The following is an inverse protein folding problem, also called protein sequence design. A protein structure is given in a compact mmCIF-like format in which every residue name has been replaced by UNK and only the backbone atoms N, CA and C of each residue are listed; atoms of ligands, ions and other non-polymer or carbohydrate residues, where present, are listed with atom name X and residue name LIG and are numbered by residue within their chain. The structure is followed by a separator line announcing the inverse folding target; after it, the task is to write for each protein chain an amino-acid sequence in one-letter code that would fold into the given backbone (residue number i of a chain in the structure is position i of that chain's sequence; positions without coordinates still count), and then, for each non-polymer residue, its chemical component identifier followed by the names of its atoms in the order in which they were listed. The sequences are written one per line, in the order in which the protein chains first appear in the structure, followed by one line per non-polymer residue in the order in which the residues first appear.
data_IF_077209041116
#
_entry.id   IF_077209041116
#
_cell.length_a   1.000
_cell.length_b   1.000
_cell.length_c   1.000
_cell.angle_alpha   90.00
_cell.angle_beta   90.00
_cell.angle_gamma   90.00
#
_symmetry.space_group_name_H-M   'P 1'
#
loop_
_entity.id
_entity.type
_entity.pdbx_description
1 polymer ?
#
# COMPACT_ATOMS: atom_id res chain seq x y z
N UNK A 1 22.23 18.63 8.04
CA UNK A 1 21.54 17.77 7.88
C UNK A 1 20.57 17.70 6.72
N UNK A 2 21.15 16.28 5.44
CA UNK A 2 20.37 15.82 4.71
C UNK A 2 18.75 15.48 4.91
N UNK A 3 17.53 16.15 4.55
CA UNK A 3 16.75 15.77 4.96
C UNK A 3 16.15 14.08 4.89
N UNK A 4 15.50 13.87 5.60
CA UNK A 4 15.19 11.96 5.40
C UNK A 4 14.14 11.46 4.66
N UNK A 5 14.96 11.37 3.44
CA UNK A 5 14.39 11.45 2.28
C UNK A 5 13.33 9.92 2.84
N UNK A 6 11.97 10.19 2.36
CA UNK A 6 11.06 8.99 2.72
C UNK A 6 11.36 8.25 1.82
N UNK A 7 10.92 6.67 2.28
CA UNK A 7 10.27 5.87 1.27
C UNK A 7 9.82 6.26 0.37
N UNK A 8 9.00 6.59 -0.07
CA UNK A 8 7.91 7.32 -1.45
C UNK A 8 8.78 8.17 -2.39
N UNK A 9 9.37 9.41 -1.13
CA UNK A 9 10.50 10.20 -2.22
C UNK A 9 11.59 9.54 -2.62
N UNK A 10 12.25 8.22 -2.51
CA UNK A 10 12.74 7.67 -2.72
C UNK A 10 12.23 6.13 -3.80
N UNK A 11 11.43 6.48 -4.15
CA UNK A 11 10.17 5.71 -4.65
C UNK A 11 10.16 6.61 -5.85
N UNK A 12 10.15 7.83 -5.57
CA UNK A 12 9.65 8.45 -6.51
C UNK A 12 10.95 9.06 -7.51
N UNK A 13 11.66 9.30 -6.84
CA UNK A 13 12.85 9.29 -7.69
C UNK A 13 13.73 8.20 -8.82
N UNK A 14 13.51 7.46 -8.41
CA UNK A 14 13.93 6.11 -9.08
C UNK A 14 12.91 5.80 -10.27
N UNK A 15 11.28 5.64 -9.52
CA UNK A 15 10.87 5.21 -10.82
C UNK A 15 10.14 6.42 -11.95
N UNK A 16 10.07 7.28 -11.53
CA UNK A 16 9.97 8.48 -12.61
C UNK A 16 10.75 8.63 -13.64
N UNK A 17 11.90 8.59 -13.50
CA UNK A 17 12.72 8.78 -14.94
C UNK A 17 12.09 7.51 -15.52
N UNK A 18 11.47 6.44 -15.51
CA UNK A 18 11.44 4.99 -16.16
C UNK A 18 10.36 5.01 -16.38
N UNK A 19 9.38 5.76 -16.00
CA UNK A 19 7.99 6.16 -16.84
C UNK A 19 8.52 7.15 -17.82
N UNK A 20 8.72 8.21 -17.39
CA UNK A 20 9.27 9.18 -18.23
C UNK A 20 10.07 8.33 -19.76
N UNK A 21 10.73 7.93 -19.66
CA UNK A 21 11.27 7.22 -20.91
C UNK A 21 10.57 6.11 -21.62
N UNK A 22 9.81 5.57 -20.68
CA UNK A 22 8.73 4.93 -21.55
C UNK A 22 7.53 5.06 -21.78
N UNK A 23 6.99 6.47 -21.68
CA UNK A 23 6.16 7.25 -22.18
C UNK A 23 6.95 8.06 -23.54
N UNK A 24 8.08 8.98 -23.14
CA UNK A 24 8.40 9.33 -24.21
C UNK A 24 8.85 8.87 -25.58
N UNK A 25 9.70 7.22 -25.22
CA UNK A 25 9.57 6.14 -26.18
C UNK A 25 8.44 6.06 -27.46
N UNK A 26 7.67 5.60 -26.22
CA UNK A 26 6.22 5.31 -26.89
C UNK A 26 5.30 6.37 -27.95
N UNK A 27 5.04 7.42 -27.21
CA UNK A 27 4.40 8.87 -27.39
C UNK A 27 4.72 9.62 -28.52
N UNK A 28 6.85 9.86 -28.19
CA UNK A 28 7.55 10.90 -28.67
C UNK A 28 7.00 12.46 -27.91
N UNK A 29 6.48 12.43 -26.99
CA UNK A 29 6.20 13.25 -25.83
C UNK A 29 6.08 12.81 -24.18
N UNK A 30 6.33 13.96 -23.17
CA UNK A 30 7.04 13.64 -22.00
C UNK A 30 5.14 14.16 -21.60
N UNK A 31 4.70 13.55 -20.75
CA UNK A 31 3.12 14.18 -19.76
C UNK A 31 3.44 14.24 -18.40
N UNK A 32 3.99 15.09 -17.87
CA UNK A 32 4.12 15.21 -15.94
C UNK A 32 3.50 15.10 -15.29
N UNK A 33 2.01 15.08 -15.94
CA UNK A 33 1.00 15.36 -15.20
C UNK A 33 0.39 13.35 -14.57
N UNK A 34 0.68 12.84 -15.83
CA UNK A 34 0.29 11.06 -16.25
C UNK A 34 1.65 10.84 -15.58
N UNK A 35 2.70 11.26 -15.77
CA UNK A 35 4.19 10.83 -14.79
C UNK A 35 3.73 10.80 -13.71
N UNK A 36 3.61 12.49 -12.68
CA UNK A 36 3.42 12.10 -11.61
C UNK A 36 1.90 11.63 -10.61
N UNK A 37 1.22 11.09 -11.45
CA UNK A 37 0.27 10.77 -10.90
C UNK A 37 0.24 8.54 -10.52
N UNK A 38 1.12 8.58 -11.73
CA UNK A 38 1.36 6.86 -11.95
C UNK A 38 2.31 6.96 -10.65
N UNK A 39 3.80 7.82 -10.64
CA UNK A 39 4.42 7.95 -9.64
C UNK A 39 4.23 7.86 -8.41
N UNK A 40 3.36 8.70 -8.17
CA UNK A 40 2.61 8.67 -6.76
C UNK A 40 1.84 7.58 -6.38
N UNK A 41 0.90 7.44 -7.15
CA UNK A 41 0.16 6.00 -7.41
C UNK A 41 0.63 4.84 -6.69
N UNK A 42 1.93 4.78 -7.48
CA UNK A 42 2.80 3.23 -7.38
C UNK A 42 3.66 3.29 -5.95
N UNK A 43 4.15 5.05 -5.85
CA UNK A 43 4.98 5.09 -4.73
C UNK A 43 4.07 4.67 -3.24
N UNK A 44 2.54 5.37 -2.71
CA UNK A 44 1.97 5.13 -2.21
C UNK A 44 1.44 3.84 -1.95
N UNK A 45 1.01 3.08 -3.14
CA UNK A 45 0.31 1.35 -2.94
C UNK A 45 1.74 0.58 -2.79
N UNK A 46 2.64 1.35 -2.49
CA UNK A 46 4.06 0.07 -2.42
C UNK A 46 4.04 0.54 -0.57
N UNK A 47 3.92 1.43 -0.14
CA UNK A 47 4.63 2.15 1.04
C UNK A 47 3.34 2.19 2.14
N UNK A 48 1.76 2.11 1.29
CA UNK A 48 0.83 2.31 2.30
C UNK A 48 -0.04 1.27 2.04
N UNK A 49 -0.55 0.36 3.20
CA UNK A 49 -1.69 -0.39 3.00
C UNK A 49 -2.88 0.43 2.93
N UNK A 50 -3.90 0.28 2.32
CA UNK A 50 -5.01 0.78 2.10
C UNK A 50 -5.76 1.04 3.57
N UNK A 51 -7.13 1.81 4.23
CA UNK A 51 -7.51 1.70 5.14
C UNK A 51 -9.37 2.16 4.75
N UNK A 52 -10.04 1.23 4.72
CA UNK A 52 -11.00 1.19 4.95
C UNK A 52 -12.07 2.01 5.91
N UNK A 53 -12.01 3.51 5.40
CA UNK A 53 -12.43 4.47 6.47
C UNK A 53 -14.27 4.46 6.73
N UNK A 54 -14.86 3.64 5.48
CA UNK A 54 -16.20 3.34 5.44
C UNK A 54 -16.79 2.55 6.29
N UNK A 55 -15.72 1.84 7.05
CA UNK A 55 -16.13 0.44 8.32
C UNK A 55 -15.98 1.17 9.78
N UNK A 56 -16.71 1.05 10.53
CA UNK A 56 -16.43 0.74 11.84
C UNK A 56 -14.66 0.26 12.64
N UNK A 57 -14.38 0.54 13.34
CA UNK A 57 -13.09 1.13 13.51
C UNK A 57 -12.23 -0.95 14.12
N UNK A 58 -13.43 -1.67 14.45
CA UNK A 58 -13.22 -2.58 14.81
C UNK A 58 -12.83 -3.87 12.96
N UNK A 59 -13.85 -3.34 12.34
CA UNK A 59 -13.77 -3.86 11.35
C UNK A 59 -12.78 -3.69 10.45
N UNK A 60 -12.62 -2.42 10.08
CA UNK A 60 -11.51 -1.72 9.70
C UNK A 60 -9.79 -2.12 10.10
N UNK A 61 -10.18 -2.21 11.45
CA UNK A 61 -8.50 -2.88 11.96
C UNK A 61 -8.50 -4.55 11.75
N UNK A 62 -9.72 -5.18 11.20
CA UNK A 62 -9.50 -6.46 10.63
C UNK A 62 -9.51 -6.44 9.53
N UNK A 63 -9.58 -6.18 8.78
CA UNK A 63 -9.39 -5.72 7.09
C UNK A 63 -8.20 -5.53 6.90
N UNK A 64 -7.66 -4.07 7.70
CA UNK A 64 -6.42 -3.73 7.53
C UNK A 64 -5.28 -4.99 7.93
N UNK A 65 -5.43 -5.56 9.16
CA UNK A 65 -4.59 -6.61 9.76
C UNK A 65 -4.60 -8.02 8.34
N UNK A 66 -5.38 -8.32 7.93
CA UNK A 66 -5.74 -9.37 6.83
C UNK A 66 -4.62 -8.59 5.82
N UNK A 67 -4.86 -7.28 5.09
CA UNK A 67 -4.25 -7.44 4.50
C UNK A 67 -2.82 -6.82 4.34
N UNK A 68 -2.11 -6.60 6.01
CA UNK A 68 -1.17 -6.31 6.20
C UNK A 68 -0.44 -7.58 6.25
N UNK A 69 -0.90 -9.01 7.13
CA UNK A 69 -0.45 -9.99 7.16
C UNK A 69 -0.05 -10.87 5.75
N UNK A 70 -1.21 -10.64 4.70
CA UNK A 70 -1.53 -11.11 3.34
C UNK A 70 0.27 -10.91 2.75
N UNK A 71 0.08 -9.03 2.71
CA UNK A 71 1.21 -8.55 2.11
C UNK A 71 2.84 -9.09 2.59
N UNK A 72 2.70 -9.21 4.07
CA UNK A 72 4.06 -9.84 4.63
C UNK A 72 4.28 -11.39 4.50
N UNK A 73 3.21 -12.07 4.87
CA UNK A 73 3.42 -13.35 4.10
C UNK A 73 3.79 -13.81 2.63
N UNK A 74 2.73 -12.78 1.62
CA UNK A 74 3.48 -12.52 0.41
C UNK A 74 5.22 -12.61 0.09
N UNK A 75 5.41 -11.42 0.62
CA UNK A 75 7.07 -10.78 0.97
C UNK A 75 8.10 -11.86 1.39
N UNK A 76 7.68 -12.93 2.54
CA UNK A 76 7.91 -13.75 3.79
C UNK A 76 6.92 -15.00 4.00
N UNK A 77 7.40 -15.94 3.13
CA UNK A 77 6.75 -17.48 2.59
C UNK A 77 6.74 -18.18 4.62
N UNK A 78 8.03 -17.58 5.01
CA UNK A 78 8.47 -18.67 6.72
C UNK A 78 7.26 -17.83 7.78
N UNK A 79 6.78 -18.60 8.15
CA UNK A 79 5.65 -18.25 9.52
C UNK A 79 6.74 -17.85 10.60
N UNK A 80 7.64 -18.62 10.76
CA UNK A 80 8.74 -18.32 11.75
C UNK A 80 9.56 -17.40 11.71
N UNK A 81 9.88 -16.78 10.61
CA UNK A 81 10.73 -15.63 10.33
C UNK A 81 9.56 -14.48 10.52
N UNK A 82 8.67 -14.46 9.81
CA UNK A 82 7.23 -12.76 9.79
C UNK A 82 6.96 -13.24 11.45
N UNK A 83 7.12 -14.32 12.21
CA UNK A 83 6.74 -13.76 13.53
C UNK A 83 7.74 -13.47 14.25
N UNK A 84 8.97 -13.84 13.89
CA UNK A 84 10.20 -12.92 14.52
C UNK A 84 9.87 -11.05 14.16
N UNK A 85 10.14 -11.35 13.10
CA UNK A 85 10.10 -9.84 11.96
C UNK A 85 9.02 -8.91 12.45
N UNK A 86 7.91 -9.50 12.37
CA UNK A 86 6.54 -8.63 13.24
C UNK A 86 6.24 -8.80 14.68
N UNK A 87 7.08 -9.36 15.51
CA UNK A 87 7.55 -9.34 16.77
C UNK A 87 6.51 -9.63 17.74
N UNK A 88 5.65 -10.84 16.68
CA UNK A 88 4.78 -11.31 17.70
C UNK A 88 4.74 -12.71 17.50
N UNK A 89 4.42 -13.78 18.38
CA UNK A 89 4.16 -14.85 18.63
C UNK A 89 3.61 -15.93 17.36
N UNK A 90 4.84 -17.12 17.12
CA UNK A 90 4.27 -18.05 15.66
C UNK A 90 2.82 -18.41 15.85
N UNK A 91 2.07 -18.61 17.30
CA UNK A 91 0.86 -18.85 17.55
C UNK A 91 -0.23 -17.82 17.23
N UNK A 92 0.39 -16.65 17.34
CA UNK A 92 -0.42 -15.68 17.11
C UNK A 92 -0.41 -15.36 15.51
N UNK A 93 0.59 -15.57 15.03
CA UNK A 93 0.37 -15.26 13.20
C UNK A 93 -0.56 -16.46 12.64
N UNK A 94 -0.28 -18.30 13.19
CA UNK A 94 -1.49 -18.68 12.47
C UNK A 94 -2.76 -18.73 12.74
N UNK A 95 -2.65 -18.08 14.03
CA UNK A 95 -4.61 -18.12 14.46
C UNK A 95 -4.61 -16.51 13.75
N UNK A 96 -3.98 -15.87 13.48
CA UNK A 96 -4.64 -14.61 12.48
C UNK A 96 -4.78 -14.63 11.11
N UNK A 97 -3.93 -16.28 10.78
CA UNK A 97 -4.09 -16.54 8.95
C UNK A 97 -5.48 -17.20 9.31
N UNK A 98 -5.85 -17.95 9.93
CA UNK A 98 -6.94 -18.94 10.54
C UNK A 98 -8.23 -17.91 10.54
N UNK A 99 -7.87 -17.29 11.22
CA UNK A 99 -9.75 -16.00 12.05
C UNK A 99 -9.40 -15.33 10.34
N UNK A 100 -8.36 -14.83 9.55
CA UNK A 100 -8.64 -13.86 8.77
C UNK A 100 -9.03 -14.34 7.44
N UNK A 101 -8.84 -15.78 7.32
CA UNK A 101 -9.16 -16.64 5.72
C UNK A 101 -8.08 -16.24 5.22
N UNK A 102 -6.72 -16.43 5.70
CA UNK A 102 -5.67 -16.24 4.50
C UNK A 102 -5.11 -17.37 3.89
N UNK A 103 -5.24 -17.60 3.00
CA UNK A 103 -4.63 -18.81 1.98
C UNK A 103 -3.03 -18.68 2.13
N UNK A 104 -2.11 -19.06 2.39
CA UNK A 104 -0.68 -19.12 2.34
C UNK A 104 -0.18 -20.06 1.00
N UNK A 105 -0.28 -19.23 0.19
CA UNK A 105 0.37 -19.69 -1.50
C UNK A 105 1.71 -20.91 -1.22
N UNK A 106 1.20 -22.52 -1.50
CA UNK A 106 2.19 -23.10 -1.35
C UNK A 106 3.13 -23.51 -2.94
N UNK A 107 3.59 -22.37 -2.83
CA UNK A 107 4.55 -21.95 -4.10
C UNK A 107 6.09 -21.94 -3.95
N UNK A 108 6.91 -22.42 -4.76
CA UNK A 108 8.55 -22.40 -4.50
C UNK A 108 9.24 -20.76 -3.58
N UNK A 109 9.89 -21.01 -3.29
CA UNK A 109 10.65 -20.01 -2.64
C UNK A 109 11.29 -18.57 -4.16
N UNK A 110 11.57 -19.11 -4.94
CA UNK A 110 12.19 -18.50 -6.26
C UNK A 110 11.47 -18.00 -7.41
N UNK A 111 9.85 -18.48 -7.20
CA UNK A 111 9.25 -18.27 -8.62
C UNK A 111 8.45 -16.74 -8.09
N UNK A 112 8.45 -16.92 -6.85
CA UNK A 112 7.14 -15.47 -6.17
C UNK A 112 7.38 -14.04 -6.32
N UNK A 113 8.68 -14.21 -5.82
CA UNK A 113 9.09 -12.44 -5.16
C UNK A 113 8.96 -11.38 -6.17
N UNK A 114 9.17 -11.81 -7.42
CA UNK A 114 9.29 -11.09 -8.72
C UNK A 114 7.92 -10.92 -9.26
N UNK A 115 7.77 -12.11 -9.64
CA UNK A 115 5.90 -12.59 -10.03
C UNK A 115 4.92 -11.31 -9.33
N UNK A 116 4.92 -11.61 -8.10
CA UNK A 116 3.86 -11.00 -7.29
C UNK A 116 4.19 -9.53 -7.68
N UNK A 117 5.43 -8.61 -7.11
CA UNK A 117 6.06 -7.84 -7.32
C UNK A 117 5.63 -6.88 -8.59
N UNK A 118 6.04 -7.65 -9.67
CA UNK A 118 5.91 -7.08 -11.01
C UNK A 118 4.28 -7.21 -11.63
N UNK A 119 3.53 -8.11 -11.17
CA UNK A 119 2.23 -8.46 -11.30
C UNK A 119 1.45 -7.32 -10.64
N UNK A 120 1.71 -6.61 -9.33
CA UNK A 120 1.04 -6.08 -8.37
C UNK A 120 1.28 -4.57 -9.15
N UNK A 121 2.72 -4.34 -9.89
CA UNK A 121 3.30 -2.97 -10.15
C UNK A 121 2.29 -2.88 -11.54
N UNK A 122 2.27 -3.88 -12.53
CA UNK A 122 1.30 -3.99 -14.20
C UNK A 122 -0.07 -3.30 -13.54
N UNK A 123 -0.65 -4.04 -12.44
CA UNK A 123 -2.19 -4.09 -12.50
C UNK A 123 -2.33 -1.78 -11.62
N UNK A 124 -1.34 -1.90 -11.11
CA UNK A 124 -1.39 -0.51 -10.84
C UNK A 124 -0.97 0.37 -11.78
N UNK A 125 -0.06 0.06 -12.70
CA UNK A 125 0.03 0.96 -13.95
C UNK A 125 -1.32 1.05 -14.79
N UNK A 126 -1.71 -0.20 -14.91
CA UNK A 126 -3.11 -0.35 -15.98
C UNK A 126 -4.01 0.26 -15.39
N UNK A 127 -4.37 0.11 -14.35
CA UNK A 127 -4.91 1.24 -13.47
C UNK A 127 -5.56 2.74 -14.39
N UNK A 128 -3.83 2.65 -13.82
CA UNK A 128 -3.72 4.47 -13.49
C UNK A 128 -3.74 4.76 -14.99
N UNK A 129 -3.54 3.87 -16.19
CA UNK A 129 -3.51 4.62 -17.24
C UNK A 129 -5.11 4.31 -17.70
N UNK A 130 -6.02 3.27 -17.36
CA UNK A 130 -7.40 3.68 -18.09
C UNK A 130 -8.01 4.81 -17.24
N UNK A 131 -7.99 5.21 -16.01
CA UNK A 131 -8.46 6.82 -15.68
C UNK A 131 -7.74 7.64 -16.81
N UNK A 132 -6.29 7.57 -17.63
CA UNK A 132 -6.29 8.95 -18.60
C UNK A 132 -6.85 8.28 -19.98
N UNK A 133 -7.73 6.68 -20.30
CA UNK A 133 -8.07 6.05 -21.98
C UNK A 133 -9.16 7.11 -22.36
N UNK A 134 -9.87 8.03 -22.11
CA UNK A 134 -10.89 9.10 -22.72
C UNK A 134 -10.38 10.34 -23.31
N UNK A 135 -8.44 10.13 -22.85
CA UNK A 135 -7.88 11.58 -23.33
C UNK A 135 -7.17 11.39 -24.41
N UNK A 136 -7.12 10.36 -24.54
CA UNK A 136 -5.78 9.47 -25.57
C UNK A 136 -6.32 9.08 -26.93
N UNK A 137 -5.86 9.02 -28.24
CA UNK A 137 -6.10 8.10 -29.33
C UNK A 137 -5.80 6.96 -29.05
N UNK A 138 -6.68 5.79 -29.37
CA UNK A 138 -7.09 4.31 -28.52
C UNK A 138 -5.32 3.39 -29.23
N UNK A 139 -5.37 4.20 -30.34
CA UNK A 139 -3.43 3.30 -31.18
C UNK A 139 -2.63 3.53 -30.17
N UNK A 140 -2.72 4.99 -29.99
CA UNK A 140 -1.38 5.43 -28.52
C UNK A 140 -1.71 4.42 -27.18
N UNK A 141 -2.84 4.68 -26.70
CA UNK A 141 -2.89 3.49 -25.39
C UNK A 141 -2.50 2.41 -25.97
N UNK A 142 -3.14 1.37 -27.10
CA UNK A 142 -2.87 -0.40 -27.01
C UNK A 142 -1.00 -0.11 -27.20
N UNK A 143 -0.20 0.87 -27.64
CA UNK A 143 1.09 0.90 -28.10
C UNK A 143 1.93 1.21 -26.18
N UNK A 144 1.28 1.63 -25.33
CA UNK A 144 1.64 2.01 -23.80
C UNK A 144 1.03 0.61 -23.31
N UNK A 145 -0.02 0.21 -23.37
CA UNK A 145 -0.56 -1.14 -22.51
C UNK A 145 0.82 -2.17 -23.36
N UNK A 146 0.94 -2.41 -24.16
CA UNK A 146 2.58 -3.37 -24.70
C UNK A 146 3.28 -2.68 -23.99
N UNK A 147 3.67 -1.99 -23.70
CA UNK A 147 5.08 -1.75 -22.94
C UNK A 147 4.88 -1.51 -21.53
N UNK A 148 3.75 -1.81 -20.91
CA UNK A 148 3.66 -2.17 -19.24
C UNK A 148 4.05 -3.35 -18.51
N UNK A 149 4.43 -4.80 -19.52
CA UNK A 149 5.02 -5.59 -19.23
C UNK A 149 6.51 -6.01 -18.89
N UNK A 150 7.25 -4.62 -19.43
CA UNK A 150 8.69 -4.41 -20.07
C UNK A 150 8.98 -3.70 -18.59
N UNK A 151 8.17 -2.67 -18.33
CA UNK A 151 8.17 -1.38 -17.79
C UNK A 151 7.88 -2.21 -16.09
N UNK A 152 7.05 -2.99 -15.86
CA UNK A 152 6.62 -3.35 -14.62
C UNK A 152 7.72 -4.11 -14.34
N UNK A 153 8.54 -5.28 -14.89
CA UNK A 153 9.23 -5.70 -14.52
C UNK A 153 10.63 -5.03 -14.20
N UNK A 154 11.18 -3.86 -14.83
CA UNK A 154 12.19 -2.92 -14.61
C UNK A 154 12.27 -2.37 -13.30
N UNK A 155 10.64 -1.70 -13.19
CA UNK A 155 10.25 -1.36 -11.78
C UNK A 155 10.23 -2.10 -10.85
N UNK A 156 10.09 -3.42 -10.67
CA UNK A 156 10.19 -4.57 -10.10
C UNK A 156 11.61 -4.79 -9.67
N UNK A 157 12.73 -4.84 -10.34
CA UNK A 157 14.21 -4.99 -9.86
C UNK A 157 14.21 -3.34 -9.01
N UNK A 158 14.07 -2.19 -9.61
CA UNK A 158 14.58 -0.99 -8.88
C UNK A 158 13.48 -0.85 -7.56
N UNK A 159 12.21 -0.90 -7.73
CA UNK A 159 11.74 -0.47 -5.81
C UNK A 159 12.46 -1.06 -5.18
N UNK A 160 13.15 -0.31 -4.29
CA UNK A 160 13.65 -0.70 -2.36
C UNK A 160 12.63 -1.46 -1.91
N UNK A 161 12.76 -2.45 -1.45
CA UNK A 161 12.29 -3.21 -0.60
C UNK A 161 12.04 -2.72 0.61
N UNK A 162 10.20 -2.04 1.15
CA UNK A 162 9.93 -1.90 2.05
C UNK A 162 10.08 -2.71 3.38
N UNK A 163 10.79 -2.05 4.09
CA UNK A 163 11.27 -2.66 5.70
C UNK A 163 10.10 -2.96 6.01
N UNK A 164 10.34 -4.38 6.53
CA UNK A 164 8.98 -4.82 7.14
C UNK A 164 8.88 -4.00 8.18
N UNK A 165 7.71 -3.73 8.77
CA UNK A 165 7.57 -2.81 9.82
C UNK A 165 6.46 -3.94 11.09
N UNK A 166 7.02 -3.66 12.27
CA UNK A 166 6.53 -4.71 13.42
C UNK A 166 4.85 -4.43 13.63
N UNK A 167 4.26 -5.34 13.52
CA UNK A 167 2.84 -5.38 13.86
C UNK A 167 2.53 -3.97 14.61
N UNK A 168 3.37 -4.28 15.85
CA UNK A 168 2.61 -2.81 16.78
C UNK A 168 3.48 -1.71 15.82
N UNK A 169 3.95 -1.36 14.74
CA UNK A 169 4.22 0.09 14.45
C UNK A 169 2.68 0.33 13.43
N UNK A 170 2.92 -0.67 12.73
CA UNK A 170 1.59 -0.82 11.30
C UNK A 170 0.36 -0.66 12.10
N UNK A 171 0.22 -1.02 13.58
CA UNK A 171 -1.11 -1.07 13.58
C UNK A 171 -1.45 0.57 14.50
N UNK A 172 -0.27 1.15 14.81
CA UNK A 172 -0.19 2.76 15.43
C UNK A 172 -0.66 3.80 14.36
N UNK A 173 -0.37 3.27 12.76
CA UNK A 173 -0.10 3.96 11.63
C UNK A 173 -1.49 3.61 11.65
N UNK A 174 -2.06 2.38 11.31
CA UNK A 174 -3.22 2.77 11.41
C UNK A 174 -4.20 3.23 11.78
N UNK A 175 -3.71 3.42 13.20
CA UNK A 175 -4.92 3.80 13.89
C UNK A 175 -4.66 5.26 13.88
N UNK A 176 -3.51 6.07 13.80
CA UNK A 176 -3.01 7.57 13.60
C UNK A 176 -3.77 8.20 12.30
N UNK A 177 -3.90 7.33 10.81
CA UNK A 177 -4.75 7.85 9.99
C UNK A 177 -6.26 7.08 10.18
N UNK A 178 -6.52 6.39 10.59
CA UNK A 178 -8.07 5.98 10.90
C UNK A 178 -9.03 7.19 11.65
N UNK A 179 -8.30 7.56 12.69
CA UNK A 179 -8.86 8.81 13.65
C UNK A 179 -8.69 10.13 12.98
N UNK A 180 -7.48 10.07 12.43
CA UNK A 180 -7.50 11.67 11.86
C UNK A 180 -8.09 11.87 10.89
N UNK A 181 -8.70 10.93 9.60
CA UNK A 181 -9.48 11.03 8.91
C UNK A 181 -10.85 11.57 9.85
N UNK A 182 -11.48 10.68 10.59
CA UNK A 182 -12.76 10.77 11.21
C UNK A 182 -12.90 11.94 11.73
N UNK A 183 -11.96 12.61 12.38
CA UNK A 183 -11.30 13.86 13.34
C UNK A 183 -11.70 14.94 12.26
N UNK A 184 -11.05 14.89 11.09
CA UNK A 184 -10.95 15.90 9.97
C UNK A 184 -12.00 16.40 9.59
N UNK A 185 -13.38 15.50 9.45
CA UNK A 185 -14.94 15.83 9.19
C UNK A 185 -15.21 16.81 10.33
N UNK A 186 -15.21 17.30 11.49
CA UNK A 186 -15.36 18.67 12.13
C UNK A 186 -16.59 17.74 12.98
N UNK A 187 -16.89 16.70 12.98
CA UNK A 187 -17.80 16.09 14.19
C UNK A 187 -17.33 16.42 15.29
N UNK A 188 -18.40 16.50 16.68
CA UNK A 188 -18.10 16.29 17.91
C UNK A 188 -17.75 14.76 18.03
N UNK A 189 -16.85 15.08 18.99
CA UNK A 189 -16.07 13.50 19.56
C UNK A 189 -17.02 12.61 19.46
N UNK A 190 -18.22 12.43 20.40
CA UNK A 190 -19.26 11.74 20.89
C UNK A 190 -19.73 11.14 19.25
N UNK A 191 -20.21 11.95 18.33
CA UNK A 191 -20.57 11.52 16.96
C UNK A 191 -19.82 10.41 16.08
N UNK A 192 -18.49 11.40 16.31
CA UNK A 192 -17.61 10.12 15.94
C UNK A 192 -17.37 9.03 16.52
N UNK A 193 -17.52 9.18 17.58
CA UNK A 193 -17.44 7.83 18.55
C UNK A 193 -18.62 6.56 17.85
N UNK A 194 -20.08 7.41 17.98
CA UNK A 194 -20.84 6.21 17.36
C UNK A 194 -20.62 5.82 16.21
N UNK A 195 -20.57 6.97 15.20
CA UNK A 195 -19.98 6.56 13.61
C UNK A 195 -18.57 5.41 13.47
N UNK A 196 -17.78 5.41 14.50
CA UNK A 196 -16.85 4.60 13.84
C UNK A 196 -17.17 3.20 15.65
N UNK A 197 -18.07 2.73 15.70
CA UNK A 197 -18.23 2.02 16.62
C UNK A 197 -17.83 1.70 18.20
N UNK A 198 -16.98 3.19 18.45
CA UNK A 198 -16.15 2.94 19.74
C UNK A 198 -16.87 3.67 20.50
N UNK A 199 -16.57 3.36 22.17
CA UNK A 199 -17.31 4.18 23.00
C UNK A 199 -16.43 5.98 23.07
N UNK A 200 -16.95 6.89 23.58
CA UNK A 200 -16.50 8.21 23.26
C UNK A 200 -15.15 8.34 24.32
N UNK A 201 -15.38 7.44 25.43
CA UNK A 201 -14.27 7.31 26.46
C UNK A 201 -13.05 7.04 26.18
N UNK A 202 -12.92 5.55 25.56
CA UNK A 202 -12.66 4.86 25.00
C UNK A 202 -11.85 5.95 23.49
N UNK A 203 -12.38 6.50 22.92
CA UNK A 203 -11.82 6.86 21.67
C UNK A 203 -11.03 8.52 21.92
N UNK A 204 -11.14 8.97 23.13
CA UNK A 204 -10.85 10.50 24.41
C UNK A 204 -9.28 9.52 24.28
N UNK A 205 -9.27 8.74 25.01
CA UNK A 205 -8.07 7.99 25.90
C UNK A 205 -7.15 7.75 24.71
N UNK A 206 -7.48 7.08 23.27
CA UNK A 206 -6.73 6.80 22.30
C UNK A 206 -6.02 8.57 21.58
N UNK A 207 -6.91 9.12 21.34
CA UNK A 207 -6.31 10.09 20.89
C UNK A 207 -5.04 10.81 21.49
N UNK A 208 -5.59 11.14 23.02
CA UNK A 208 -4.23 11.54 23.94
C UNK A 208 -2.99 10.85 24.00
N UNK A 209 -3.43 9.46 23.86
CA UNK A 209 -1.96 8.20 23.51
C UNK A 209 -1.38 8.20 22.21
N UNK A 210 -2.18 8.44 21.15
CA UNK A 210 -1.28 9.13 19.88
C UNK A 210 -1.46 10.59 19.29
N UNK A 211 -0.99 11.65 20.18
CA UNK A 211 -0.68 12.89 20.29
C UNK A 211 -1.86 13.56 19.00
N UNK A 212 -2.94 13.24 19.17
CA UNK A 212 -4.00 13.71 18.13
C UNK A 212 -4.52 14.67 18.71
N UNK A 213 -4.75 15.01 19.98
CA UNK A 213 -5.22 15.73 21.16
C UNK A 213 -4.62 16.00 22.87
#
# INVERSE_FOLDING_TARGET
MTPNKTLEDTIIDKVRPLIHDSIEKTWGLAIPKLEEDITSKLAKEQTTIPIQFSLPYSEALAAFKKEFFERELRKHHNISFLANLLGVSRRSVHRSIKDLGIDVPKISKEEQKNYFKEQKIYNSLREALLEYRTLFKEDKMQALYSTLPTLSKTLAQELPEQEASTWRKAKRDFEIRYLRHHIALGDKLKVVAKRIGMRAESLSRKLKVLGLR
#
